data_IF_433424502900
#
_entry.id   IF_433424502900
#
_cell.length_a   1.000
_cell.length_b   1.000
_cell.length_c   1.000
_cell.angle_alpha   90.00
_cell.angle_beta   90.00
_cell.angle_gamma   90.00
#
_symmetry.space_group_name_H-M   'P 1'
#
loop_
_entity.id
_entity.type
_entity.pdbx_description
1 polymer ?
#
# COMPACT_ATOMS: atom_id res chain seq x y z
N UNK A 1 28.55 4.68 -6.28
CA UNK A 1 28.69 6.11 -5.18
C UNK A 1 27.64 5.38 -3.88
N UNK A 2 28.75 5.95 -2.96
CA UNK A 2 28.10 5.49 -1.19
C UNK A 2 26.99 6.39 -1.26
N UNK A 3 26.50 5.87 -0.36
CA UNK A 3 24.79 6.76 0.37
C UNK A 3 24.83 6.83 1.70
N UNK A 4 25.21 7.85 2.49
CA UNK A 4 25.29 8.51 3.63
C UNK A 4 23.64 8.58 4.61
N UNK A 5 23.67 7.96 5.50
CA UNK A 5 22.37 8.31 6.19
C UNK A 5 22.63 8.30 8.11
N UNK A 6 21.99 9.76 8.52
CA UNK A 6 21.94 9.82 9.68
C UNK A 6 21.19 9.08 10.29
N UNK A 7 21.45 8.11 11.13
CA UNK A 7 20.72 6.80 11.82
C UNK A 7 21.33 6.76 13.30
N UNK A 8 20.38 6.34 14.30
CA UNK A 8 20.76 5.83 15.53
C UNK A 8 21.28 3.82 15.60
N UNK A 9 22.13 3.43 16.23
CA UNK A 9 22.11 2.58 16.31
C UNK A 9 21.34 1.41 16.94
N UNK A 10 19.79 2.29 17.25
CA UNK A 10 18.92 1.02 17.65
C UNK A 10 17.41 0.94 15.86
N UNK A 11 17.80 2.41 15.75
CA UNK A 11 17.40 2.46 14.46
C UNK A 11 17.50 1.64 13.41
N UNK A 12 18.73 1.74 13.23
CA UNK A 12 19.93 0.71 12.27
C UNK A 12 19.50 -0.85 12.44
N UNK A 13 19.94 -1.20 13.77
CA UNK A 13 19.57 -2.89 14.63
C UNK A 13 17.86 -3.05 14.02
N UNK A 14 17.22 -2.48 14.25
CA UNK A 14 15.61 -2.55 14.18
C UNK A 14 15.46 -2.58 12.45
N UNK A 15 16.33 -2.30 11.76
CA UNK A 15 16.20 -1.67 10.08
C UNK A 15 16.73 -3.34 9.47
N UNK A 16 17.68 -4.01 9.81
CA UNK A 16 18.28 -5.21 9.74
C UNK A 16 17.40 -6.29 9.09
N UNK A 17 17.55 -6.77 7.96
CA UNK A 17 16.94 -7.58 6.95
C UNK A 17 17.55 -8.97 6.98
N UNK A 18 18.73 -8.71 6.74
CA UNK A 18 19.47 -9.67 6.39
C UNK A 18 21.28 -9.31 6.22
N UNK A 19 21.93 -10.06 7.20
CA UNK A 19 23.43 -9.71 7.63
C UNK A 19 24.55 -10.98 7.77
N UNK A 20 25.58 -11.34 7.24
CA UNK A 20 26.21 -11.94 6.64
C UNK A 20 27.72 -11.43 7.51
N UNK A 21 28.14 -11.67 8.64
CA UNK A 21 29.58 -11.94 8.84
C UNK A 21 29.81 -13.52 9.75
N UNK A 22 30.82 -14.06 9.10
CA UNK A 22 31.65 -14.97 9.88
C UNK A 22 32.50 -13.93 11.06
N UNK A 23 32.92 -15.43 12.19
CA UNK A 23 33.44 -14.32 13.22
C UNK A 23 35.22 -14.33 12.63
N UNK A 24 35.18 -14.54 11.17
CA UNK A 24 37.03 -14.21 10.40
C UNK A 24 36.93 -13.11 10.33
N UNK A 25 37.98 -12.14 11.20
CA UNK A 25 38.20 -11.11 11.37
C UNK A 25 39.28 -9.94 9.84
N UNK A 26 39.60 -10.97 8.76
CA UNK A 26 39.89 -10.22 7.83
C UNK A 26 39.09 -10.37 7.04
N UNK A 27 37.81 -10.86 6.76
CA UNK A 27 36.62 -11.06 6.08
C UNK A 27 36.04 -9.98 5.82
N UNK A 28 35.50 -9.11 4.81
CA UNK A 28 34.54 -8.21 5.03
C UNK A 28 33.34 -8.84 5.30
N UNK A 29 32.01 -8.10 6.21
CA UNK A 29 30.60 -8.86 6.19
C UNK A 29 30.16 -7.46 5.24
N UNK A 30 28.32 -8.13 4.59
CA UNK A 30 27.57 -7.14 4.03
C UNK A 30 26.24 -7.00 5.30
N UNK A 31 25.73 -6.12 4.94
CA UNK A 31 24.51 -5.92 5.65
C UNK A 31 23.45 -4.85 4.94
N UNK A 32 22.20 -5.87 4.79
CA UNK A 32 21.11 -4.98 4.38
C UNK A 32 20.18 -4.45 5.41
N UNK A 33 19.52 -3.39 5.13
CA UNK A 33 18.55 -2.68 5.85
C UNK A 33 17.77 -2.28 4.98
N UNK A 34 16.09 -2.32 6.08
CA UNK A 34 14.89 -1.41 5.04
C UNK A 34 14.82 -0.64 6.44
N UNK A 35 14.57 0.61 6.11
CA UNK A 35 13.69 1.64 7.03
C UNK A 35 12.54 1.96 6.99
N UNK A 36 11.84 2.38 7.50
CA UNK A 36 10.49 2.11 7.88
C UNK A 36 9.65 3.28 7.05
N UNK A 37 10.49 4.01 6.26
CA UNK A 37 10.36 4.74 4.58
C UNK A 37 9.95 4.08 3.50
N UNK A 38 11.07 2.94 3.73
CA UNK A 38 10.56 1.83 2.58
C UNK A 38 12.40 2.36 1.98
N UNK A 39 12.59 2.87 2.23
CA UNK A 39 14.31 3.20 1.86
C UNK A 39 15.25 1.89 2.28
N UNK A 40 16.28 1.43 1.12
CA UNK A 40 16.61 0.12 1.10
C UNK A 40 18.34 0.45 1.41
N UNK A 41 18.87 0.05 1.73
CA UNK A 41 20.40 0.03 2.25
C UNK A 41 21.20 -1.31 2.32
N UNK A 42 22.31 -1.36 1.36
CA UNK A 42 23.43 -2.20 1.59
C UNK A 42 24.71 -1.79 1.74
N UNK A 43 25.49 -2.53 2.50
CA UNK A 43 26.82 -1.56 3.11
C UNK A 43 27.93 -3.03 3.26
N UNK A 44 29.47 -2.74 2.77
CA UNK A 44 29.93 -3.75 3.13
C UNK A 44 30.05 -3.18 4.60
N UNK A 45 30.84 -3.97 5.46
CA UNK A 45 31.77 -3.48 6.30
C UNK A 45 33.05 -4.56 7.00
N UNK A 46 33.63 -3.95 7.57
CA UNK A 46 35.28 -4.50 8.16
C UNK A 46 35.12 -5.08 9.58
N UNK A 47 35.14 -5.69 9.95
CA UNK A 47 35.13 -6.38 11.56
C UNK A 47 36.55 -5.43 11.78
N UNK A 48 36.68 -4.93 12.75
CA UNK A 48 37.60 -4.67 13.82
C UNK A 48 37.06 -5.45 15.09
N UNK A 49 38.11 -5.62 16.24
CA UNK A 49 38.07 -6.81 16.88
C UNK A 49 37.12 -6.48 18.59
N UNK A 50 36.58 -5.19 18.04
CA UNK A 50 35.98 -4.14 19.53
C UNK A 50 34.86 -3.76 18.84
N UNK A 51 34.71 -3.29 17.79
CA UNK A 51 33.45 -2.69 16.99
C UNK A 51 32.21 -2.80 16.50
N UNK A 52 30.99 -2.53 16.56
CA UNK A 52 30.08 -3.30 15.82
C UNK A 52 29.70 -2.57 14.83
N UNK A 53 28.84 -3.65 13.88
CA UNK A 53 28.62 -3.09 12.49
C UNK A 53 28.36 -1.81 12.19
N UNK A 54 27.51 -1.53 13.17
CA UNK A 54 27.00 0.01 13.22
C UNK A 54 28.49 1.20 12.90
N UNK A 55 28.91 1.03 14.25
CA UNK A 55 30.43 1.71 14.62
C UNK A 55 31.19 1.67 13.32
N UNK A 56 31.45 0.57 12.50
CA UNK A 56 32.04 0.90 11.38
C UNK A 56 31.64 1.42 10.08
N UNK A 57 30.27 1.22 9.94
CA UNK A 57 29.70 1.63 9.05
C UNK A 57 29.69 3.71 9.52
N UNK A 58 29.51 3.96 10.42
CA UNK A 58 29.91 5.21 10.95
C UNK A 58 31.30 6.13 10.76
N UNK A 59 32.29 5.17 9.81
CA UNK A 59 33.73 5.35 9.89
C UNK A 59 34.46 6.26 11.37
N UNK A 60 34.27 5.68 12.13
CA UNK A 60 34.83 6.31 13.43
C UNK A 60 35.98 6.27 13.67
N UNK A 61 36.82 5.29 12.98
CA UNK A 61 38.40 5.66 13.26
C UNK A 61 39.17 4.49 13.83
N UNK A 62 38.25 3.41 14.40
CA UNK A 62 38.55 2.83 15.75
C UNK A 62 38.93 3.56 17.19
N UNK A 63 38.06 4.96 17.49
CA UNK A 63 38.42 5.76 18.16
C UNK A 63 37.12 5.63 19.17
N UNK A 64 35.86 5.28 19.12
CA UNK A 64 35.06 4.56 19.52
C UNK A 64 34.31 3.68 19.15
N UNK A 65 34.25 2.15 19.79
CA UNK A 65 33.22 1.24 20.01
C UNK A 65 32.39 2.35 21.02
N UNK A 66 30.82 1.98 20.05
CA UNK A 66 29.69 2.51 20.74
C UNK A 66 29.41 3.34 20.25
N UNK A 67 28.59 3.90 19.13
CA UNK A 67 28.26 5.28 18.33
C UNK A 67 26.88 4.89 18.62
N UNK A 68 26.59 5.53 19.56
CA UNK A 68 24.77 6.14 19.49
C UNK A 68 23.82 6.45 18.16
N UNK A 69 24.92 7.36 17.67
CA UNK A 69 24.03 7.84 16.76
C UNK A 69 25.23 8.49 16.03
N UNK A 70 24.94 7.94 14.51
CA UNK A 70 26.50 8.41 13.36
C UNK A 70 25.81 8.65 12.16
N UNK A 71 26.81 9.25 11.20
CA UNK A 71 26.64 9.19 9.65
C UNK A 71 27.17 8.03 9.07
N UNK A 72 26.11 6.60 9.01
CA UNK A 72 26.50 5.64 8.41
C UNK A 72 26.15 5.15 7.14
N UNK A 73 27.55 4.98 6.34
CA UNK A 73 28.03 4.94 5.05
C UNK A 73 27.92 3.82 4.35
N UNK A 74 26.83 3.23 3.63
CA UNK A 74 26.18 2.39 2.85
C UNK A 74 26.99 2.79 1.10
N UNK A 75 27.07 0.75 0.18
CA UNK A 75 27.59 0.47 -0.84
C UNK A 75 26.77 1.08 -1.97
N UNK A 76 25.06 0.86 -1.62
CA UNK A 76 24.51 0.91 -2.11
C UNK A 76 22.81 1.63 -1.45
N UNK A 77 22.00 2.79 -1.97
CA UNK A 77 20.67 2.87 -1.58
C UNK A 77 19.44 3.11 -2.36
N UNK A 78 18.43 2.75 -2.10
CA UNK A 78 16.98 2.64 -2.91
C UNK A 78 16.35 2.06 -2.93
N UNK A 79 15.17 1.30 -3.60
CA UNK A 79 13.59 1.00 -2.72
C UNK A 79 13.99 -0.63 -2.42
N UNK A 80 13.09 -0.86 -1.60
CA UNK A 80 13.41 -2.78 -1.61
C UNK A 80 13.13 -2.83 -3.06
N UNK A 81 12.32 -2.57 -3.97
CA UNK A 81 12.07 -3.49 -5.12
C UNK A 81 13.37 -3.15 -5.57
N UNK A 82 14.44 -2.18 -5.44
CA UNK A 82 15.98 -2.33 -6.10
C UNK A 82 16.52 -3.31 -5.37
N UNK A 83 16.51 -3.49 -3.94
CA UNK A 83 17.45 -4.54 -3.40
C UNK A 83 17.04 -6.02 -3.62
N UNK A 84 15.74 -5.76 -3.58
CA UNK A 84 15.45 -7.37 -4.08
C UNK A 84 15.88 -7.73 -5.41
N UNK A 85 15.90 -6.93 -6.30
CA UNK A 85 16.33 -6.76 -8.34
C UNK A 85 17.87 -7.16 -7.92
N UNK A 86 18.60 -6.30 -7.40
CA UNK A 86 20.32 -6.65 -7.33
C UNK A 86 19.87 -7.99 -6.34
N UNK A 87 19.40 -8.73 -5.49
CA UNK A 87 19.89 -9.42 -4.89
C UNK A 87 19.02 -10.60 -6.24
N UNK A 88 18.11 -10.86 -6.56
CA UNK A 88 17.41 -11.55 -7.31
C UNK A 88 18.73 -11.81 -9.01
N UNK A 89 19.32 -10.89 -9.08
CA UNK A 89 20.57 -10.66 -10.16
C UNK A 89 21.48 -11.04 -9.10
N UNK A 90 21.83 -10.90 -8.33
CA UNK A 90 23.31 -10.93 -7.62
C UNK A 90 24.15 -10.12 -8.61
N UNK A 91 23.84 -9.12 -8.72
CA UNK A 91 24.46 -7.67 -9.05
C UNK A 91 25.59 -6.97 -8.08
N UNK A 92 26.44 -6.29 -8.65
CA UNK A 92 27.22 -5.99 -7.69
C UNK A 92 26.60 -4.66 -7.17
N UNK A 93 26.10 -4.61 -5.89
CA UNK A 93 25.63 -2.96 -5.17
C UNK A 93 26.66 -2.13 -5.32
N UNK A 94 28.57 -1.97 -6.13
CA UNK A 94 28.69 -0.32 -6.09
C UNK A 94 28.53 -0.03 -7.35
N UNK A 95 28.15 -1.27 -8.58
CA UNK A 95 27.71 -1.31 -9.94
C UNK A 95 26.53 -1.95 -10.42
N UNK A 96 25.61 -1.42 -10.12
CA UNK A 96 24.31 -1.97 -10.00
C UNK A 96 23.69 -2.79 -11.55
N UNK A 97 24.44 -2.31 -12.56
CA UNK A 97 24.57 -2.76 -14.05
C UNK A 97 25.25 -4.23 -14.16
N UNK A 98 26.18 -4.36 -13.13
CA UNK A 98 27.04 -5.54 -13.71
C UNK A 98 26.79 -6.63 -12.30
N UNK A 99 27.08 -8.31 -13.11
CA UNK A 99 27.08 -8.69 -12.22
C UNK A 99 28.08 -9.07 -10.57
N UNK A 100 28.00 -9.22 -9.72
CA UNK A 100 29.29 -9.62 -8.53
C UNK A 100 30.30 -10.38 -9.07
N UNK A 101 31.35 -10.15 -8.98
CA UNK A 101 32.81 -10.91 -9.58
C UNK A 101 32.79 -12.27 -8.43
N UNK A 102 32.60 -13.52 -8.88
CA UNK A 102 33.03 -14.05 -8.30
C UNK A 102 34.40 -14.37 -7.33
N UNK A 103 35.39 -14.18 -7.84
CA UNK A 103 36.67 -13.57 -7.35
C UNK A 103 37.06 -12.56 -6.24
N UNK A 104 35.71 -11.97 -5.95
CA UNK A 104 35.88 -10.69 -4.71
C UNK A 104 35.83 -11.59 -3.71
N UNK A 105 36.78 -11.34 -2.41
CA UNK A 105 36.87 -11.96 -1.46
C UNK A 105 35.65 -12.30 -0.47
N UNK A 106 34.71 -11.23 -0.95
CA UNK A 106 33.57 -10.69 0.07
C UNK A 106 32.14 -11.40 -0.77
N UNK A 107 32.16 -11.88 -1.79
CA UNK A 107 31.35 -12.64 -2.83
C UNK A 107 30.51 -13.44 -2.23
N UNK A 108 30.71 -13.91 -1.18
CA UNK A 108 30.44 -15.59 -0.44
C UNK A 108 29.40 -14.73 0.83
N UNK A 109 29.63 -13.83 1.28
CA UNK A 109 28.93 -12.64 2.29
C UNK A 109 27.96 -12.50 1.43
N UNK A 110 28.19 -11.39 0.53
CA UNK A 110 27.34 -10.75 -0.01
C UNK A 110 26.22 -11.98 -0.56
N UNK A 111 26.45 -12.65 -1.26
CA UNK A 111 25.64 -13.87 -1.58
C UNK A 111 24.87 -14.35 -0.44
N UNK A 112 24.93 -14.61 0.79
CA UNK A 112 24.57 -15.08 2.05
C UNK A 112 23.42 -13.89 2.46
N UNK A 113 23.85 -12.53 2.29
CA UNK A 113 22.84 -11.48 2.54
C UNK A 113 22.18 -11.51 1.29
N UNK A 114 22.52 -11.43 0.29
CA UNK A 114 21.10 -11.61 -0.89
C UNK A 114 20.07 -12.93 -0.68
N UNK A 115 20.59 -14.11 -0.33
CA UNK A 115 19.82 -15.05 -0.18
C UNK A 115 18.66 -14.32 1.31
N UNK A 116 19.44 -13.88 2.48
CA UNK A 116 18.69 -13.26 3.40
C UNK A 116 17.39 -12.00 2.95
N UNK A 117 18.09 -11.31 2.26
CA UNK A 117 16.79 -10.30 1.46
C UNK A 117 15.62 -11.02 0.71
N UNK A 118 15.91 -11.94 -0.07
CA UNK A 118 15.35 -12.82 -0.70
C UNK A 118 13.82 -13.91 0.03
N UNK A 119 14.83 -14.49 1.13
CA UNK A 119 14.17 -14.93 2.05
C UNK A 119 13.49 -13.86 2.91
N UNK A 120 13.97 -13.07 3.57
CA UNK A 120 13.34 -11.56 4.31
C UNK A 120 12.52 -11.22 3.45
N UNK A 121 12.27 -11.06 2.31
CA UNK A 121 11.17 -10.14 1.12
C UNK A 121 10.06 -11.54 0.89
N UNK A 122 10.54 -12.80 0.97
CA UNK A 122 9.58 -13.68 1.11
C UNK A 122 8.53 -14.18 1.97
N UNK A 123 9.54 -13.45 3.07
CA UNK A 123 8.89 -13.66 4.36
C UNK A 123 7.70 -12.92 4.46
N UNK A 124 7.79 -11.65 4.35
CA UNK A 124 7.23 -10.05 4.05
C UNK A 124 6.07 -10.24 3.62
N UNK A 125 6.26 -11.04 1.89
CA UNK A 125 5.33 -10.74 1.43
C UNK A 125 4.09 -12.08 1.95
N UNK A 126 4.84 -13.47 2.35
CA UNK A 126 3.71 -13.92 3.08
C UNK A 126 2.75 -13.98 4.36
N UNK A 127 3.69 -13.06 5.19
CA UNK A 127 3.69 -12.54 6.25
C UNK A 127 2.05 -11.21 6.45
N UNK A 128 2.24 -10.46 5.14
CA UNK A 128 1.54 -9.93 4.27
C UNK A 128 -0.20 -11.02 3.82
N UNK A 129 0.49 -11.82 3.01
CA UNK A 129 -0.42 -13.02 2.61
C UNK A 129 -0.97 -13.98 3.25
N UNK A 130 -0.56 -14.11 4.74
CA UNK A 130 -1.50 -14.90 5.99
C UNK A 130 -1.63 -14.11 6.94
N UNK A 131 -1.47 -12.80 7.19
CA UNK A 131 -2.13 -11.89 7.36
C UNK A 131 -3.47 -11.08 6.66
N UNK A 132 -3.72 -11.83 5.35
CA UNK A 132 -4.75 -11.70 4.42
C UNK A 132 -4.99 -13.11 4.19
N UNK A 133 -4.74 -14.68 4.17
CA UNK A 133 -4.90 -15.23 4.27
C UNK A 133 -5.46 -16.20 5.48
N UNK A 134 -5.45 -15.78 6.86
CA UNK A 134 -6.55 -16.11 7.54
C UNK A 134 -8.16 -15.76 6.70
N UNK A 135 -8.01 -15.01 5.18
CA UNK A 135 -9.21 -14.90 5.14
C UNK A 135 -8.98 -15.47 3.14
N UNK A 136 -8.67 -16.74 3.13
CA UNK A 136 -8.79 -17.73 2.43
C UNK A 136 -7.66 -17.33 0.82
N UNK A 137 -8.12 -18.81 0.10
CA UNK A 137 -7.19 -19.65 -1.13
C UNK A 137 -7.12 -19.29 -2.35
N UNK A 138 -5.60 -19.49 -3.01
CA UNK A 138 -5.34 -19.55 -4.07
C UNK A 138 -5.61 -18.60 -5.92
N UNK A 139 -4.21 -18.65 -6.23
CA UNK A 139 -3.74 -18.09 -8.14
C UNK A 139 -4.08 -17.26 -8.63
N UNK A 140 -3.19 -16.79 -9.06
CA UNK A 140 -2.76 -15.14 -9.40
C UNK A 140 -2.78 -14.51 -10.79
N UNK A 141 -2.84 -13.39 -10.69
CA UNK A 141 -2.92 -12.44 -12.11
C UNK A 141 -1.93 -11.15 -11.01
N UNK A 142 -0.58 -10.57 -11.91
CA UNK A 142 -0.59 -9.40 -11.15
C UNK A 142 -1.36 -8.09 -10.92
N UNK A 143 -2.40 -7.73 -9.60
CA UNK A 143 -2.97 -7.12 -9.35
C UNK A 143 -2.34 -5.68 -8.94
N UNK A 144 -1.96 -5.01 -9.09
CA UNK A 144 -2.59 -3.79 -9.10
C UNK A 144 -2.64 -2.98 -7.25
N UNK A 145 -2.18 -2.45 -6.59
CA UNK A 145 -2.16 -1.91 -5.56
C UNK A 145 -3.64 -2.05 -5.08
N UNK A 146 -4.23 -2.14 -4.29
CA UNK A 146 -5.76 -2.93 -4.10
C UNK A 146 -6.53 -0.97 -4.19
N UNK A 147 -6.64 -1.04 -4.85
CA UNK A 147 -7.99 0.13 -4.95
C UNK A 147 -9.09 -0.33 -3.93
N UNK A 148 -10.23 0.26 -3.71
CA UNK A 148 -11.56 -0.19 -3.10
C UNK A 148 -12.27 0.65 -3.83
N UNK A 149 -13.53 0.01 -4.64
CA UNK A 149 -14.65 0.55 -5.23
C UNK A 149 -15.69 0.66 -4.41
N UNK A 150 -16.46 1.27 -4.35
CA UNK A 150 -18.14 1.39 -3.73
C UNK A 150 -18.88 1.47 -4.70
N UNK A 151 -19.99 0.71 -4.58
CA UNK A 151 -21.34 0.89 -5.46
C UNK A 151 -22.52 0.80 -4.55
N UNK A 152 -22.95 2.02 -4.51
CA UNK A 152 -24.77 2.38 -3.66
C UNK A 152 -25.87 2.63 -4.72
N UNK A 153 -26.66 1.87 -4.32
CA UNK A 153 -28.05 1.79 -5.64
C UNK A 153 -29.37 2.86 -4.67
N UNK A 154 -29.66 3.46 -5.61
CA UNK A 154 -30.90 4.59 -4.41
C UNK A 154 -32.11 4.02 -5.65
N UNK A 155 -33.49 3.88 -5.09
CA UNK A 155 -34.90 3.68 -6.19
C UNK A 155 -35.37 5.21 -5.72
N UNK A 156 -36.06 4.90 -7.07
CA UNK A 156 -36.30 6.56 -7.72
C UNK A 156 -37.87 6.57 -7.37
N UNK A 157 -38.91 5.54 -7.77
CA UNK A 157 -39.82 5.31 -8.24
C UNK A 157 -40.58 4.88 -6.99
N UNK A 158 -42.09 5.37 -6.38
CA UNK A 158 -42.38 4.78 -5.22
C UNK A 158 -41.95 3.13 -5.28
N UNK A 159 -42.21 2.86 -4.11
CA UNK A 159 -41.93 1.42 -3.64
C UNK A 159 -41.66 1.13 -2.14
N UNK A 160 -41.86 -0.91 -1.80
CA UNK A 160 -41.61 -0.63 -0.12
C UNK A 160 -42.38 0.59 0.44
N UNK A 161 -43.08 0.76 0.98
CA UNK A 161 -44.11 2.17 1.54
C UNK A 161 -43.97 3.36 1.24
N UNK A 162 -43.32 3.75 0.50
CA UNK A 162 -42.90 5.04 0.16
C UNK A 162 -43.40 6.00 -0.90
N UNK A 163 -43.60 7.12 -1.20
CA UNK A 163 -43.97 8.14 -2.42
C UNK A 163 -42.20 8.91 -2.50
N UNK A 164 -41.35 8.50 -2.81
CA UNK A 164 -40.29 9.34 -3.30
C UNK A 164 -40.32 9.38 -4.78
N UNK A 165 -41.34 10.11 -5.28
CA UNK A 165 -41.65 10.18 -6.99
C UNK A 165 -40.78 11.55 -7.11
N UNK A 166 -39.37 11.29 -7.64
CA UNK A 166 -38.48 12.29 -7.94
C UNK A 166 -39.37 13.17 -9.82
N UNK A 167 -39.60 14.34 -9.62
CA UNK A 167 -39.36 14.85 -10.91
C UNK A 167 -37.88 15.12 -11.34
N UNK A 168 -38.33 14.65 -12.75
CA UNK A 168 -37.66 15.10 -13.76
C UNK A 168 -36.64 13.93 -13.78
N UNK A 169 -35.22 14.28 -14.92
CA UNK A 169 -34.53 12.96 -14.97
C UNK A 169 -33.61 12.13 -13.80
N UNK A 170 -33.90 10.84 -12.89
CA UNK A 170 -34.04 9.98 -12.39
C UNK A 170 -31.91 10.21 -12.17
N UNK A 171 -31.42 10.31 -13.27
CA UNK A 171 -29.91 10.96 -13.06
C UNK A 171 -29.24 11.95 -12.36
N UNK A 172 -29.97 12.56 -12.97
CA UNK A 172 -29.90 14.12 -12.71
C UNK A 172 -29.78 14.55 -10.81
N UNK A 173 -30.99 13.96 -10.95
CA UNK A 173 -31.49 13.99 -9.61
C UNK A 173 -30.49 13.25 -8.36
N UNK A 174 -30.07 11.94 -8.66
CA UNK A 174 -28.64 11.52 -8.05
C UNK A 174 -27.73 12.15 -8.01
N UNK A 175 -27.29 12.45 -8.83
CA UNK A 175 -26.02 13.57 -9.47
C UNK A 175 -26.18 14.73 -8.49
N UNK A 176 -26.99 15.66 -8.83
CA UNK A 176 -27.22 16.58 -7.98
C UNK A 176 -26.94 16.36 -6.73
N UNK A 177 -27.44 15.42 -6.15
CA UNK A 177 -27.69 15.23 -4.69
C UNK A 177 -26.66 14.47 -3.75
N UNK A 178 -25.37 13.37 -4.45
CA UNK A 178 -23.98 13.53 -4.51
C UNK A 178 -23.23 14.19 -4.35
N UNK A 179 -23.04 15.37 -5.29
CA UNK A 179 -22.44 16.37 -5.44
C UNK A 179 -22.70 17.16 -4.60
N UNK A 180 -23.88 17.57 -4.34
CA UNK A 180 -24.01 18.20 -3.02
C UNK A 180 -23.73 17.85 -1.40
N UNK A 181 -23.71 16.43 -1.41
CA UNK A 181 -23.89 15.81 -0.40
C UNK A 181 -21.79 15.53 -0.54
N UNK A 182 -21.09 15.32 -1.32
CA UNK A 182 -19.88 15.67 -1.61
C UNK A 182 -19.28 16.57 -1.20
N UNK A 183 -19.38 18.04 -1.74
CA UNK A 183 -19.02 19.36 -1.68
C UNK A 183 -19.56 19.61 -0.16
N UNK A 184 -19.90 19.01 0.75
CA UNK A 184 -20.52 19.71 2.14
C UNK A 184 -20.08 18.54 3.09
N UNK A 185 -19.23 17.32 2.48
CA UNK A 185 -18.92 15.75 2.79
C UNK A 185 -17.54 17.05 3.54
N UNK A 186 -16.71 17.48 2.07
CA UNK A 186 -15.38 17.66 1.91
C UNK A 186 -15.33 19.21 2.67
N UNK A 187 -16.16 20.38 2.98
CA UNK A 187 -16.11 20.89 3.58
C UNK A 187 -16.31 21.35 5.22
N UNK A 188 -16.56 19.54 5.52
CA UNK A 188 -16.71 19.41 7.20
C UNK A 188 -15.17 18.71 7.36
N UNK A 189 -14.26 18.81 6.30
CA UNK A 189 -12.82 18.14 6.73
C UNK A 189 -12.75 16.85 5.91
N UNK A 190 -14.12 16.24 5.66
CA UNK A 190 -14.06 14.84 4.67
C UNK A 190 -13.08 14.89 3.15
N UNK A 191 -13.57 13.76 2.42
CA UNK A 191 -12.90 13.76 1.56
C UNK A 191 -14.56 14.23 0.33
N UNK A 192 -14.05 14.76 -0.77
CA UNK A 192 -14.92 15.22 -2.27
C UNK A 192 -14.57 13.63 -2.76
N UNK A 193 -15.76 12.55 -2.55
CA UNK A 193 -15.62 11.55 -3.37
C UNK A 193 -16.48 11.40 -4.82
N UNK A 194 -15.45 11.36 -5.71
CA UNK A 194 -16.17 11.51 -7.43
C UNK A 194 -17.04 9.83 -7.50
N UNK A 195 -18.15 10.30 -8.49
CA UNK A 195 -19.01 9.29 -8.68
C UNK A 195 -19.38 9.32 -9.81
N UNK A 196 -19.62 7.90 -10.32
CA UNK A 196 -20.24 7.85 -11.81
C UNK A 196 -21.95 7.17 -11.46
N UNK A 197 -22.60 8.06 -12.23
CA UNK A 197 -23.76 7.33 -11.99
C UNK A 197 -24.80 6.30 -13.08
N UNK A 198 -25.01 5.68 -12.89
CA UNK A 198 -25.44 4.50 -13.87
C UNK A 198 -27.11 4.08 -13.86
N UNK A 199 -28.11 4.14 -14.80
CA UNK A 199 -29.58 4.31 -14.67
C UNK A 199 -29.69 2.75 -15.04
N UNK A 200 -30.14 2.67 -13.93
CA UNK A 200 -30.85 0.71 -13.38
C UNK A 200 -32.27 0.60 -13.37
N UNK A 201 -32.90 -0.62 -13.52
CA UNK A 201 -33.78 -1.44 -12.96
C UNK A 201 -33.67 -2.44 -12.15
N UNK A 202 -34.56 -2.09 -11.09
CA UNK A 202 -34.48 -3.40 -9.85
C UNK A 202 -35.82 -3.74 -9.16
N UNK A 203 -35.61 -5.23 -9.59
CA UNK A 203 -36.19 -6.55 -9.33
C UNK A 203 -36.74 -7.27 -8.26
N UNK A 204 -37.50 -6.83 -7.64
CA UNK A 204 -37.58 -7.87 -6.11
C UNK A 204 -39.10 -8.50 -6.06
N UNK A 205 -39.26 -8.96 -4.53
CA UNK A 205 -40.78 -9.80 -4.92
C UNK A 205 -42.07 -8.50 -5.10
N UNK A 206 -42.72 -8.80 -5.98
CA UNK A 206 -44.40 -7.92 -5.99
C UNK A 206 -44.68 -7.89 -5.08
N UNK A 207 -44.55 -8.56 -3.64
CA UNK A 207 -45.61 -8.82 -2.86
C UNK A 207 -44.63 -7.38 -1.44
N UNK A 208 -43.88 -6.72 -2.13
CA UNK A 208 -42.73 -5.81 -1.48
C UNK A 208 -43.11 -4.56 -2.10
N UNK A 209 -44.25 -4.28 -2.93
CA UNK A 209 -44.17 -3.53 -3.75
C UNK A 209 -43.60 -3.16 -4.80
N UNK A 210 -42.53 -4.32 -5.48
CA UNK A 210 -41.68 -3.91 -7.00
C UNK A 210 -42.82 -3.57 -7.83
N UNK A 211 -43.10 -2.38 -8.66
CA UNK A 211 -43.77 -2.27 -9.75
C UNK A 211 -43.90 -3.16 -10.72
N UNK A 212 -44.47 -3.83 -12.16
CA UNK A 212 -43.86 -4.13 -13.06
C UNK A 212 -43.00 -3.67 -14.01
N UNK A 213 -42.24 -4.61 -14.21
CA UNK A 213 -41.02 -3.53 -15.18
C UNK A 213 -39.22 -3.39 -14.26
N UNK A 214 -40.24 -2.93 -13.06
CA UNK A 214 -38.85 -3.59 -11.60
C UNK A 214 -38.79 -1.69 -11.41
N UNK A 215 -38.51 -1.24 -10.46
CA UNK A 215 -38.11 0.40 -9.90
C UNK A 215 -37.26 0.73 -10.57
N UNK A 216 -37.31 2.12 -10.89
CA UNK A 216 -36.18 2.64 -11.63
C UNK A 216 -35.39 2.94 -10.20
N UNK A 217 -34.15 2.44 -10.62
CA UNK A 217 -33.09 2.68 -9.60
C UNK A 217 -31.87 3.59 -10.42
N UNK A 218 -30.43 4.42 -9.75
CA UNK A 218 -29.51 4.69 -9.84
C UNK A 218 -28.63 4.12 -9.15
N UNK A 219 -27.59 3.88 -9.60
CA UNK A 219 -26.02 2.87 -9.08
C UNK A 219 -25.44 3.96 -9.45
N UNK A 220 -25.13 4.47 -7.90
CA UNK A 220 -23.28 5.50 -8.06
C UNK A 220 -22.16 4.52 -7.80
N UNK A 221 -21.06 4.85 -8.11
CA UNK A 221 -20.31 3.83 -7.95
C UNK A 221 -18.77 4.82 -8.50
N UNK A 222 -17.58 4.11 -8.06
CA UNK A 222 -16.34 4.73 -7.81
C UNK A 222 -15.11 4.18 -6.98
N UNK A 223 -14.01 3.97 -7.64
CA UNK A 223 -12.55 4.13 -6.74
C UNK A 223 -12.13 4.73 -6.47
N UNK A 224 -11.21 4.45 -5.04
CA UNK A 224 -10.28 5.04 -4.27
C UNK A 224 -9.16 5.05 -5.62
N UNK A 225 -8.44 6.33 -4.86
CA UNK A 225 -7.51 6.61 -5.62
C UNK A 225 -6.44 6.40 -4.76
N UNK A 226 -5.32 5.32 -4.74
CA UNK A 226 -4.60 5.16 -3.59
C UNK A 226 -3.45 6.41 -3.30
N UNK A 227 -3.38 6.98 -4.43
CA UNK A 227 -2.27 7.93 -4.97
C UNK A 227 -2.86 9.68 -4.16
N UNK A 228 -3.90 9.65 -3.93
CA UNK A 228 -4.71 10.74 -3.38
C UNK A 228 -5.27 10.10 -2.06
N UNK A 229 -5.70 9.30 -2.10
CA UNK A 229 -6.87 8.87 -0.65
C UNK A 229 -5.92 7.56 -0.19
N UNK A 230 -4.86 8.38 0.61
CA UNK A 230 -3.81 7.15 1.27
C UNK A 230 -4.50 6.15 2.34
N UNK A 231 -5.33 7.13 2.66
CA UNK A 231 -5.97 6.00 4.40
C UNK A 231 -7.80 5.13 3.47
N UNK A 232 -7.51 4.11 3.44
CA UNK A 232 -8.80 3.58 2.81
C UNK A 232 -10.16 3.24 3.60
N UNK A 233 -10.00 3.68 5.22
CA UNK A 233 -10.78 3.49 6.24
C UNK A 233 -11.40 5.15 5.88
N UNK A 234 -11.02 6.37 6.35
CA UNK A 234 -11.33 8.30 5.51
C UNK A 234 -12.00 7.92 4.29
N UNK A 235 -11.99 6.87 3.67
CA UNK A 235 -12.44 7.21 2.51
C UNK A 235 -13.25 6.61 2.85
N UNK A 236 -13.20 5.51 3.25
CA UNK A 236 -14.99 4.52 2.97
C UNK A 236 -16.24 5.44 4.28
N UNK A 237 -15.37 5.91 4.67
CA UNK A 237 -16.16 6.69 6.00
C UNK A 237 -16.84 7.94 5.29
N UNK A 238 -15.68 8.73 4.52
CA UNK A 238 -16.77 9.69 3.42
C UNK A 238 -17.62 9.38 2.68
N UNK A 239 -17.68 8.36 1.47
CA UNK A 239 -18.44 7.67 0.81
C UNK A 239 -19.80 7.17 1.92
N UNK A 240 -19.68 6.31 2.90
CA UNK A 240 -20.84 6.16 3.95
C UNK A 240 -21.50 7.33 4.48
N UNK A 241 -21.03 8.65 4.43
CA UNK A 241 -21.13 9.59 5.40
C UNK A 241 -22.13 10.86 3.89
N UNK A 242 -21.50 10.19 2.62
CA UNK A 242 -21.90 10.86 1.26
C UNK A 242 -23.32 10.37 0.78
N UNK A 243 -23.51 9.03 1.26
CA UNK A 243 -24.52 8.41 0.82
C UNK A 243 -25.62 8.27 1.42
N UNK A 244 -25.37 8.47 3.10
CA UNK A 244 -26.14 8.93 4.19
C UNK A 244 -26.96 9.94 3.84
N UNK A 245 -26.02 11.08 3.44
CA UNK A 245 -26.86 12.83 2.99
C UNK A 245 -27.57 12.38 1.91
N UNK A 246 -27.45 11.60 0.84
CA UNK A 246 -28.34 11.06 -0.51
C UNK A 246 -29.17 10.38 -0.32
N UNK A 247 -29.03 9.24 0.50
CA UNK A 247 -30.15 8.74 1.28
C UNK A 247 -31.33 9.57 1.67
N UNK A 248 -31.17 10.43 2.68
CA UNK A 248 -31.80 11.63 3.66
C UNK A 248 -32.52 12.36 2.34
N UNK A 249 -31.80 12.70 1.76
CA UNK A 249 -32.48 13.90 0.39
C UNK A 249 -33.42 13.48 -0.63
N UNK A 250 -33.05 12.14 -1.23
CA UNK A 250 -33.77 11.35 -1.95
C UNK A 250 -35.25 10.51 -1.10
N UNK A 251 -34.90 10.52 0.68
CA UNK A 251 -36.68 10.06 1.58
C UNK A 251 -36.48 8.95 1.22
N UNK A 252 -34.99 7.97 1.14
CA UNK A 252 -34.73 7.08 1.21
C UNK A 252 -34.88 6.53 2.54
N UNK A 253 -35.72 4.95 3.12
CA UNK A 253 -35.64 4.87 4.30
C UNK A 253 -34.15 4.06 4.46
N UNK A 254 -33.73 3.48 3.65
CA UNK A 254 -32.63 2.14 3.58
C UNK A 254 -31.69 2.79 2.56
N UNK A 255 -30.01 2.74 2.52
CA UNK A 255 -29.27 2.56 1.42
C UNK A 255 -27.99 1.33 1.65
N UNK A 256 -27.75 0.78 0.23
CA UNK A 256 -26.45 -0.40 0.93
C UNK A 256 -25.40 0.17 0.47
N UNK A 257 -24.40 0.55 0.66
CA UNK A 257 -23.44 0.41 -0.22
C UNK A 257 -22.62 -0.29 0.53
N UNK A 258 -22.01 -0.86 -0.70
CA UNK A 258 -21.37 -2.16 -1.02
C UNK A 258 -19.77 -1.26 -1.36
N UNK A 259 -18.60 -2.51 -0.59
CA UNK A 259 -17.22 -1.61 -0.75
C UNK A 259 -16.72 -2.92 -1.19
N UNK A 260 -15.79 -3.08 -2.28
CA UNK A 260 -15.11 -4.45 -2.57
C UNK A 260 -13.68 -3.48 -3.75
N UNK A 261 -12.86 -4.84 -2.96
CA UNK A 261 -11.42 -4.51 -3.48
C UNK A 261 -11.92 -5.06 -4.93
N UNK A 262 -10.91 -3.38 -6.04
CA UNK A 262 -10.91 -3.92 -7.53
C UNK A 262 -9.50 -4.00 -7.89
N UNK A 263 -8.90 -3.79 -8.75
CA UNK A 263 -7.38 -3.71 -9.43
C UNK A 263 -7.75 -2.25 -10.07
N UNK A 264 -6.61 -1.65 -10.15
CA UNK A 264 -6.49 -0.50 -10.73
C UNK A 264 -5.27 -0.80 -11.49
N UNK A 265 -5.08 -0.02 -12.81
CA UNK A 265 -3.50 0.25 -13.51
C UNK A 265 -4.12 1.72 -14.34
N UNK A 266 -2.72 2.56 -13.97
CA UNK A 266 -2.66 3.76 -14.12
C UNK A 266 -2.38 3.38 -15.83
N UNK A 267 -3.13 4.36 -16.33
CA UNK A 267 -2.37 4.41 -18.50
C UNK A 267 -1.86 5.71 -18.49
N UNK A 268 -0.57 6.24 -18.71
CA UNK A 268 0.20 7.28 -18.55
C UNK A 268 0.20 7.42 -20.11
#
# INVERSE_FOLDING_TARGET
MSVERQLTADEFRAAIVAQSDDDNYPERGWVACVLPDGTALLGAYAHGSRCDTFDDLCDVGGVACYVAEGLASFTWGGTVAGLVDLATRRADPAIPERLADPQDSDYGHLMAVYTGVLEWYARSQRDVAQNSCANCSETKIPLASKAEQFSVTFGLVPGYGHNNAIEGDPVTAVVIAWDTAAVAESAAGGLYVPAVATLSRTIYRREWGCPPGGEVTVTLSGARNPQYDVDPASWKQSVSRIAERVRIALRQTTARVIFSGCGSLYLT
#
